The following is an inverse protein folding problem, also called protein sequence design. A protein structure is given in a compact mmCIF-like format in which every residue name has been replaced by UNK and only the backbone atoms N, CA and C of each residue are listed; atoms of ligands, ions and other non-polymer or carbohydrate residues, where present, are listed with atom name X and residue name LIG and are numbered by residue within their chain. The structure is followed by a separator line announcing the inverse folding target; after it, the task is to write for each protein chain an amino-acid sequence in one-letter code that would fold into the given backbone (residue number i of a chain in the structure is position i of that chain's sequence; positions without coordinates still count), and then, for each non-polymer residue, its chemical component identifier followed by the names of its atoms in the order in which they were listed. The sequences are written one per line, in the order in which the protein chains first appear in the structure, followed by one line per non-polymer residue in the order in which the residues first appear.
data_IF_826015592674
#
_entry.id   IF_826015592674
#
_cell.length_a   1.000
_cell.length_b   1.000
_cell.length_c   1.000
_cell.angle_alpha   90.00
_cell.angle_beta   90.00
_cell.angle_gamma   90.00
#
_symmetry.space_group_name_H-M   'P 1'
#
loop_
_entity.id
_entity.type
_entity.pdbx_description
1 polymer ?
#
# COMPACT_ATOMS: atom_id res chain seq x y z
N UNK A 1 -13.96 11.87 -1.15
CA UNK A 1 -13.84 13.11 -0.33
C UNK A 1 -12.51 13.10 0.43
N UNK A 2 -12.46 13.74 1.57
CA UNK A 2 -11.19 13.77 2.36
C UNK A 2 -10.71 12.34 2.60
N UNK A 3 -11.61 11.39 2.59
CA UNK A 3 -11.20 9.98 2.82
C UNK A 3 -10.17 9.55 1.77
N UNK A 4 -10.53 9.63 0.52
CA UNK A 4 -9.57 9.23 -0.56
C UNK A 4 -8.39 10.20 -0.61
N UNK A 5 -8.47 11.30 0.08
CA UNK A 5 -7.34 12.28 0.06
C UNK A 5 -6.13 11.71 0.81
N UNK A 6 -6.36 11.09 1.94
CA UNK A 6 -5.22 10.52 2.71
C UNK A 6 -4.75 9.20 2.08
N UNK A 7 -5.65 8.46 1.49
CA UNK A 7 -5.25 7.17 0.85
C UNK A 7 -4.31 7.43 -0.32
N UNK A 8 -4.43 8.57 -0.95
CA UNK A 8 -3.54 8.88 -2.11
C UNK A 8 -2.13 9.23 -1.61
N UNK A 9 -2.04 9.86 -0.47
CA UNK A 9 -0.70 10.23 0.07
C UNK A 9 0.06 8.98 0.52
N UNK A 10 -0.65 7.92 0.82
CA UNK A 10 0.02 6.67 1.27
C UNK A 10 0.63 5.94 0.07
N UNK A 11 -0.10 5.83 -1.00
CA UNK A 11 0.43 5.13 -2.21
C UNK A 11 1.72 5.80 -2.68
N UNK A 12 1.85 7.08 -2.46
CA UNK A 12 3.09 7.79 -2.89
C UNK A 12 4.21 7.55 -1.87
N UNK A 13 3.85 7.33 -0.63
CA UNK A 13 4.89 7.08 0.41
C UNK A 13 5.63 5.77 0.11
N UNK A 14 4.96 4.82 -0.48
CA UNK A 14 5.64 3.53 -0.80
C UNK A 14 6.45 3.66 -2.10
N UNK A 15 6.28 4.73 -2.82
CA UNK A 15 7.04 4.89 -4.09
C UNK A 15 8.49 5.30 -3.81
N UNK A 16 8.71 6.03 -2.75
CA UNK A 16 10.11 6.47 -2.43
C UNK A 16 10.84 5.38 -1.63
N UNK A 17 10.23 4.88 -0.59
CA UNK A 17 10.90 3.83 0.23
C UNK A 17 11.30 2.64 -0.65
N UNK A 18 10.39 2.15 -1.44
CA UNK A 18 10.72 1.00 -2.32
C UNK A 18 11.69 1.43 -3.43
N UNK A 19 11.94 2.70 -3.56
CA UNK A 19 12.88 3.16 -4.62
C UNK A 19 14.31 2.76 -4.23
N UNK A 20 14.54 2.50 -2.96
CA UNK A 20 15.90 2.10 -2.52
C UNK A 20 16.01 0.58 -2.40
N UNK A 21 15.42 0.00 -1.38
CA UNK A 21 15.48 -1.47 -1.20
C UNK A 21 16.93 -1.94 -1.03
N UNK A 22 17.84 -1.03 -0.81
CA UNK A 22 19.24 -1.45 -0.57
C UNK A 22 19.25 -2.06 0.82
N UNK A 23 18.45 -1.50 1.69
CA UNK A 23 18.32 -2.03 3.07
C UNK A 23 17.31 -3.16 3.02
N UNK A 24 16.30 -3.00 2.19
CA UNK A 24 15.24 -4.03 2.01
C UNK A 24 14.71 -4.57 3.35
N UNK A 25 15.40 -5.52 3.93
CA UNK A 25 14.95 -6.13 5.23
C UNK A 25 14.34 -5.09 6.18
N UNK A 26 14.95 -3.95 6.32
CA UNK A 26 14.39 -2.91 7.23
C UNK A 26 13.53 -1.90 6.45
N UNK A 27 13.50 -2.01 5.16
CA UNK A 27 12.70 -1.05 4.34
C UNK A 27 11.31 -1.62 4.02
N UNK A 28 11.24 -2.57 3.13
CA UNK A 28 9.91 -3.13 2.77
C UNK A 28 9.44 -4.18 3.79
N UNK A 29 10.05 -4.24 4.94
CA UNK A 29 9.56 -5.19 5.97
C UNK A 29 8.28 -4.59 6.53
N UNK A 30 8.34 -3.33 6.86
CA UNK A 30 7.13 -2.64 7.37
C UNK A 30 6.12 -2.55 6.23
N UNK A 31 6.59 -2.55 5.00
CA UNK A 31 5.65 -2.50 3.84
C UNK A 31 4.56 -3.56 4.01
N UNK A 32 4.96 -4.80 4.18
CA UNK A 32 3.97 -5.89 4.36
C UNK A 32 2.95 -5.50 5.43
N UNK A 33 3.41 -4.93 6.51
CA UNK A 33 2.46 -4.51 7.58
C UNK A 33 1.50 -3.45 7.04
N UNK A 34 1.85 -2.82 5.94
CA UNK A 34 0.96 -1.77 5.36
C UNK A 34 -0.17 -2.42 4.54
N UNK A 35 0.17 -3.00 3.41
CA UNK A 35 -0.89 -3.65 2.55
C UNK A 35 -1.87 -4.45 3.41
N UNK A 36 -1.44 -4.95 4.54
CA UNK A 36 -2.36 -5.72 5.41
C UNK A 36 -3.45 -4.78 5.94
N UNK A 37 -3.07 -3.63 6.42
CA UNK A 37 -4.08 -2.66 6.93
C UNK A 37 -4.79 -1.98 5.75
N UNK A 38 -4.40 -2.27 4.54
CA UNK A 38 -5.06 -1.64 3.36
C UNK A 38 -6.38 -2.36 3.06
N UNK A 39 -6.52 -3.58 3.50
CA UNK A 39 -7.78 -4.32 3.24
C UNK A 39 -8.75 -4.12 4.41
N UNK A 40 -8.30 -4.36 5.61
CA UNK A 40 -9.20 -4.18 6.79
C UNK A 40 -9.68 -2.73 6.87
N UNK A 41 -8.89 -1.80 6.40
CA UNK A 41 -9.30 -0.37 6.45
C UNK A 41 -10.10 0.00 5.19
N UNK A 42 -9.78 -0.59 4.07
CA UNK A 42 -10.52 -0.28 2.81
C UNK A 42 -12.04 -0.28 3.04
N UNK A 43 -12.51 -1.09 3.95
CA UNK A 43 -13.97 -1.12 4.22
C UNK A 43 -14.31 -0.20 5.40
N UNK A 44 -13.40 -0.03 6.31
CA UNK A 44 -13.67 0.84 7.49
C UNK A 44 -13.15 2.27 7.26
N UNK A 45 -12.71 2.58 6.08
CA UNK A 45 -12.18 3.96 5.83
C UNK A 45 -13.34 4.96 5.63
N UNK A 46 -14.53 4.46 5.39
CA UNK A 46 -15.69 5.38 5.20
C UNK A 46 -16.97 4.59 5.45
N UNK A 47 -18.09 5.05 4.94
CA UNK A 47 -19.35 4.30 5.15
C UNK A 47 -19.13 2.86 4.68
N UNK A 48 -18.60 2.71 3.49
CA UNK A 48 -18.30 1.36 2.91
C UNK A 48 -17.95 1.52 1.43
N UNK A 49 -16.98 2.35 1.14
CA UNK A 49 -16.59 2.56 -0.29
C UNK A 49 -16.12 1.23 -0.89
N UNK A 50 -17.02 0.51 -1.50
CA UNK A 50 -16.63 -0.80 -2.12
C UNK A 50 -16.12 -0.59 -3.55
N UNK A 51 -16.87 0.14 -4.33
CA UNK A 51 -16.45 0.41 -5.73
C UNK A 51 -15.41 1.53 -5.76
N UNK A 52 -15.64 2.56 -4.99
CA UNK A 52 -14.67 3.70 -4.95
C UNK A 52 -13.26 3.19 -4.68
N UNK A 53 -13.01 2.65 -3.52
CA UNK A 53 -11.64 2.14 -3.22
C UNK A 53 -11.37 0.84 -4.00
N UNK A 54 -12.36 0.30 -4.67
CA UNK A 54 -12.14 -0.95 -5.44
C UNK A 54 -10.93 -0.79 -6.36
N UNK A 55 -10.87 0.30 -7.08
CA UNK A 55 -9.70 0.52 -7.99
C UNK A 55 -8.40 0.37 -7.20
N UNK A 56 -8.41 0.76 -5.95
CA UNK A 56 -7.18 0.62 -5.12
C UNK A 56 -6.95 -0.84 -4.75
N UNK A 57 -7.85 -1.72 -5.10
CA UNK A 57 -7.66 -3.16 -4.76
C UNK A 57 -6.86 -3.83 -5.87
N UNK A 58 -6.88 -3.28 -7.06
CA UNK A 58 -6.12 -3.89 -8.18
C UNK A 58 -4.69 -3.34 -8.18
N UNK A 59 -4.53 -2.08 -7.91
CA UNK A 59 -3.16 -1.48 -7.89
C UNK A 59 -2.39 -2.00 -6.67
N UNK A 60 -2.99 -1.94 -5.51
CA UNK A 60 -2.30 -2.43 -4.28
C UNK A 60 -1.90 -3.90 -4.46
N UNK A 61 -2.56 -4.60 -5.34
CA UNK A 61 -2.21 -6.03 -5.57
C UNK A 61 -0.79 -6.14 -6.13
N UNK A 62 -0.52 -5.45 -7.21
CA UNK A 62 0.84 -5.50 -7.80
C UNK A 62 1.86 -4.91 -6.83
N UNK A 63 1.41 -4.14 -5.87
CA UNK A 63 2.35 -3.53 -4.88
C UNK A 63 2.84 -4.59 -3.89
N UNK A 64 2.18 -5.72 -3.83
CA UNK A 64 2.62 -6.79 -2.88
C UNK A 64 3.65 -7.71 -3.54
N UNK A 65 3.35 -8.24 -4.68
CA UNK A 65 4.31 -9.16 -5.37
C UNK A 65 5.63 -8.42 -5.64
N UNK A 66 5.56 -7.32 -6.34
CA UNK A 66 6.81 -6.56 -6.64
C UNK A 66 7.57 -6.29 -5.34
N UNK A 67 6.88 -6.28 -4.23
CA UNK A 67 7.56 -6.02 -2.94
C UNK A 67 8.26 -7.30 -2.44
N UNK A 68 7.91 -8.44 -2.98
CA UNK A 68 8.56 -9.70 -2.55
C UNK A 68 10.01 -9.76 -3.05
N UNK A 69 10.30 -9.07 -4.13
CA UNK A 69 11.70 -9.09 -4.66
C UNK A 69 12.56 -8.04 -3.95
N UNK A 70 11.99 -6.90 -3.66
CA UNK A 70 12.75 -5.82 -2.95
C UNK A 70 13.33 -6.34 -1.64
N UNK A 71 12.80 -7.42 -1.13
CA UNK A 71 13.33 -7.98 0.15
C UNK A 71 14.84 -8.20 0.05
N UNK A 72 15.33 -8.48 -1.13
CA UNK A 72 16.80 -8.71 -1.29
C UNK A 72 17.28 -8.17 -2.65
N UNK A 73 17.00 -6.93 -2.94
CA UNK A 73 17.43 -6.36 -4.24
C UNK A 73 18.63 -5.43 -4.04
#
# INVERSE_FOLDING_TARGET
MGSWAEFKQRLAAIKTRLQALGGSEAELAAFEKEIAAFESELQAYKGKGNPEVEALRKEAAAIRDELQAYRHN
#
